data_IF_727898793836
#
_entry.id   IF_727898793836
#
_cell.length_a   1.000
_cell.length_b   1.000
_cell.length_c   1.000
_cell.angle_alpha   90.00
_cell.angle_beta   90.00
_cell.angle_gamma   90.00
#
_symmetry.space_group_name_H-M   'P 1'
#
loop_
_entity.id
_entity.type
_entity.pdbx_description
1 polymer ?
#
# COMPACT_ATOMS: atom_id res chain seq x y z
N UNK A 1 -62.59 -18.35 75.73
CA UNK A 1 -62.65 -17.78 74.13
C UNK A 1 -61.78 -18.35 73.50
N UNK A 2 -62.72 -18.91 72.82
CA UNK A 2 -62.40 -19.76 71.20
C UNK A 2 -61.55 -18.41 69.93
N UNK A 3 -60.60 -18.27 69.23
CA UNK A 3 -60.40 -18.04 68.05
C UNK A 3 -58.95 -18.07 67.77
N UNK A 4 -58.58 -18.92 66.32
CA UNK A 4 -57.28 -18.67 65.64
C UNK A 4 -56.79 -18.20 64.63
N UNK A 5 -55.74 -17.86 64.09
CA UNK A 5 -55.05 -17.47 62.98
C UNK A 5 -53.76 -16.97 62.49
N UNK A 6 -52.84 -17.77 62.55
CA UNK A 6 -51.31 -18.01 62.13
C UNK A 6 -51.84 -18.26 60.51
N UNK A 7 -51.90 -17.13 59.47
CA UNK A 7 -51.80 -17.05 58.42
C UNK A 7 -50.73 -17.25 57.61
N UNK A 8 -49.57 -18.52 57.64
CA UNK A 8 -48.45 -19.13 56.73
C UNK A 8 -48.70 -18.49 55.67
N UNK A 9 -48.28 -17.57 55.06
CA UNK A 9 -48.00 -17.17 53.37
C UNK A 9 -46.53 -18.24 53.24
N UNK A 10 -47.28 -19.56 52.58
CA UNK A 10 -46.22 -20.20 51.65
C UNK A 10 -45.76 -19.62 50.35
N UNK A 11 -45.01 -18.58 50.49
CA UNK A 11 -44.72 -18.16 49.10
C UNK A 11 -43.93 -19.11 48.24
N UNK A 12 -44.56 -19.45 47.57
CA UNK A 12 -44.45 -20.98 46.64
C UNK A 12 -43.31 -20.00 45.54
N UNK A 13 -41.65 -19.60 46.26
CA UNK A 13 -40.51 -19.16 45.05
C UNK A 13 -40.97 -20.03 43.93
N UNK A 14 -40.92 -19.15 42.82
CA UNK A 14 -40.75 -19.83 41.55
C UNK A 14 -40.11 -20.60 41.11
N UNK A 15 -39.30 -21.46 40.63
CA UNK A 15 -38.34 -22.58 40.48
C UNK A 15 -37.63 -21.55 39.05
N UNK A 16 -36.72 -20.97 39.42
CA UNK A 16 -36.37 -20.13 37.85
C UNK A 16 -35.80 -21.16 37.03
N UNK A 17 -36.62 -21.23 35.83
CA UNK A 17 -36.33 -22.52 34.66
C UNK A 17 -35.01 -22.13 34.78
N UNK A 18 -33.92 -23.25 34.33
CA UNK A 18 -32.82 -22.93 33.44
C UNK A 18 -33.30 -22.71 32.17
N UNK A 19 -34.28 -22.35 31.77
CA UNK A 19 -34.59 -21.58 30.27
C UNK A 19 -34.46 -20.25 30.45
N UNK A 20 -35.16 -19.54 31.93
CA UNK A 20 -35.40 -18.10 31.77
C UNK A 20 -34.27 -17.42 32.37
N UNK A 21 -32.99 -18.88 32.85
CA UNK A 21 -31.55 -17.82 32.98
C UNK A 21 -30.69 -17.96 31.66
N UNK A 22 -31.11 -18.96 30.69
CA UNK A 22 -30.44 -18.79 29.77
C UNK A 22 -30.56 -17.34 28.59
N UNK A 23 -32.45 -17.56 28.81
CA UNK A 23 -33.11 -16.06 28.39
C UNK A 23 -32.73 -14.66 28.75
N UNK A 24 -32.62 -14.70 30.13
CA UNK A 24 -31.97 -13.32 30.53
C UNK A 24 -30.66 -13.39 30.03
N UNK A 25 -29.36 -14.00 30.39
CA UNK A 25 -28.30 -14.15 29.50
C UNK A 25 -27.87 -13.85 28.70
N UNK A 26 -28.77 -14.75 27.49
CA UNK A 26 -28.83 -13.95 25.95
C UNK A 26 -29.32 -12.38 25.60
N UNK A 27 -30.01 -12.10 26.79
CA UNK A 27 -31.02 -10.61 26.93
C UNK A 27 -29.72 -9.51 27.53
N UNK A 28 -29.08 -10.15 28.19
CA UNK A 28 -28.51 -9.20 29.42
C UNK A 28 -27.05 -9.44 28.88
N UNK A 29 -26.47 -10.28 28.63
CA UNK A 29 -24.79 -10.69 27.75
C UNK A 29 -24.60 -9.46 26.70
N UNK A 30 -25.43 -9.01 25.75
CA UNK A 30 -24.78 -8.13 24.66
C UNK A 30 -24.73 -6.65 25.51
N UNK A 31 -25.90 -6.22 26.58
CA UNK A 31 -25.68 -4.86 27.11
C UNK A 31 -23.80 -4.74 28.18
N UNK A 32 -23.65 -6.45 28.87
CA UNK A 32 -22.88 -6.27 29.92
C UNK A 32 -21.78 -5.85 29.25
N UNK A 33 -21.68 -6.84 28.00
CA UNK A 33 -20.49 -6.51 27.21
C UNK A 33 -20.47 -4.94 26.52
N UNK A 34 -21.28 -4.75 26.40
CA UNK A 34 -21.23 -3.14 25.67
C UNK A 34 -20.78 -2.13 26.66
N UNK A 35 -21.18 -2.34 27.84
CA UNK A 35 -20.97 -1.30 29.16
C UNK A 35 -19.36 -1.43 29.47
N UNK A 36 -19.08 -3.00 29.37
CA UNK A 36 -17.77 -2.95 30.12
C UNK A 36 -16.71 -2.52 28.41
N UNK A 37 -17.08 -2.57 27.33
CA UNK A 37 -16.84 -2.32 25.98
C UNK A 37 -16.58 -0.64 27.07
N UNK A 38 -17.21 0.27 26.68
CA UNK A 38 -17.47 1.52 26.96
C UNK A 38 -17.24 1.94 28.36
N UNK A 39 -16.68 1.24 29.26
CA UNK A 39 -15.78 1.49 30.54
C UNK A 39 -14.24 1.24 29.44
N UNK A 40 -14.04 0.70 29.39
CA UNK A 40 -12.22 0.18 29.06
C UNK A 40 -12.12 1.31 27.71
N UNK A 41 -12.97 2.01 26.90
CA UNK A 41 -13.02 2.75 25.74
C UNK A 41 -12.78 4.46 26.87
N UNK A 42 -13.66 4.60 27.75
CA UNK A 42 -13.21 5.91 28.57
C UNK A 42 -12.30 6.00 29.15
N UNK A 43 -11.92 4.58 29.65
CA UNK A 43 -10.53 4.43 30.29
C UNK A 43 -9.03 4.46 29.67
N UNK A 44 -9.53 3.87 28.50
CA UNK A 44 -8.31 4.38 27.64
C UNK A 44 -8.24 5.27 26.72
N UNK A 45 -9.54 6.32 26.55
CA UNK A 45 -9.64 7.45 26.19
C UNK A 45 -8.46 8.34 27.39
N UNK A 46 -8.91 8.64 28.52
CA UNK A 46 -8.39 9.65 29.33
C UNK A 46 -6.66 8.84 29.55
N UNK A 47 -6.24 7.68 29.25
CA UNK A 47 -4.73 7.35 29.50
C UNK A 47 -4.04 7.56 28.18
N UNK A 48 -4.83 7.17 27.05
CA UNK A 48 -4.41 7.02 25.77
C UNK A 48 -4.54 8.54 25.14
N UNK A 49 -4.87 9.43 25.78
CA UNK A 49 -4.50 10.81 25.75
C UNK A 49 -3.48 11.29 26.01
N UNK A 50 -3.35 11.39 26.69
CA UNK A 50 -1.67 11.77 27.90
C UNK A 50 -0.34 10.56 26.91
N UNK A 51 -1.02 9.58 26.94
CA UNK A 51 0.09 8.45 26.30
C UNK A 51 0.71 9.18 24.62
N UNK A 52 -0.73 9.50 24.14
CA UNK A 52 -0.74 9.61 22.64
C UNK A 52 0.19 11.58 22.50
N UNK A 53 -0.11 12.40 24.23
CA UNK A 53 0.22 14.01 23.75
C UNK A 53 2.08 13.33 23.80
N UNK A 54 2.41 12.14 25.04
CA UNK A 54 3.61 12.46 25.24
C UNK A 54 4.40 11.50 23.74
N UNK A 55 4.01 10.48 22.85
CA UNK A 55 4.56 10.07 21.81
C UNK A 55 4.19 11.21 20.23
N UNK A 56 3.22 11.93 20.49
CA UNK A 56 3.22 13.50 20.01
C UNK A 56 4.72 14.21 20.01
N UNK A 57 4.71 14.49 21.02
CA UNK A 57 6.26 15.09 21.71
C UNK A 57 7.61 14.53 20.85
N UNK A 58 7.41 13.60 21.37
CA UNK A 58 8.14 12.32 20.84
C UNK A 58 9.03 12.69 19.65
N UNK A 59 7.83 12.70 18.64
CA UNK A 59 7.97 12.24 16.93
C UNK A 59 8.37 14.29 16.91
N UNK A 60 7.74 15.03 17.27
CA UNK A 60 8.19 16.66 17.15
C UNK A 60 9.69 16.63 17.36
N UNK A 61 10.11 16.07 19.29
CA UNK A 61 11.54 16.07 19.47
C UNK A 61 12.63 15.40 18.02
N UNK A 62 11.84 14.58 17.72
CA UNK A 62 12.80 13.53 16.39
C UNK A 62 12.75 14.36 15.71
N UNK A 63 11.79 15.01 15.03
CA UNK A 63 12.30 15.75 13.67
C UNK A 63 13.13 17.02 14.24
N UNK A 64 12.99 17.71 15.68
CA UNK A 64 13.97 18.94 15.65
C UNK A 64 15.44 18.25 15.85
N UNK A 65 15.78 17.08 16.33
CA UNK A 65 16.71 16.26 16.51
C UNK A 65 17.72 15.71 14.98
N UNK A 66 16.71 15.78 14.19
CA UNK A 66 16.88 15.63 12.48
C UNK A 66 17.26 16.66 12.31
N UNK A 67 16.80 18.40 12.00
CA UNK A 67 17.08 18.86 11.88
C UNK A 67 18.46 19.89 12.88
N UNK A 68 18.76 19.80 14.03
CA UNK A 68 19.87 19.68 14.79
C UNK A 68 21.09 19.29 13.84
N UNK A 69 21.02 17.60 13.68
CA UNK A 69 21.89 16.91 12.98
C UNK A 69 22.38 17.62 11.68
N UNK A 70 21.32 17.72 10.46
CA UNK A 70 21.67 18.32 9.29
C UNK A 70 22.35 19.98 9.72
N UNK A 71 22.00 20.60 10.78
CA UNK A 71 22.66 21.92 10.88
C UNK A 71 24.02 21.84 11.33
N UNK A 72 24.56 20.77 12.18
CA UNK A 72 25.86 20.16 12.77
C UNK A 72 26.48 19.59 11.75
N UNK A 73 26.18 19.42 10.30
CA UNK A 73 27.00 19.05 9.38
C UNK A 73 27.37 20.06 8.44
N UNK A 74 26.46 21.20 8.38
CA UNK A 74 26.73 22.14 7.55
C UNK A 74 27.81 23.20 8.36
N UNK A 75 27.60 23.01 9.98
CA UNK A 75 28.08 24.05 10.77
C UNK A 75 29.85 23.00 10.75
N UNK A 76 30.10 21.85 10.57
CA UNK A 76 31.52 20.82 10.59
C UNK A 76 31.59 20.97 8.98
N UNK A 77 30.65 21.38 8.00
CA UNK A 77 31.57 21.41 6.75
C UNK A 77 32.16 22.94 6.79
N UNK A 78 31.31 23.74 6.80
CA UNK A 78 31.58 25.11 7.56
C UNK A 78 33.10 25.46 7.95
N UNK A 79 33.06 24.79 8.98
CA UNK A 79 34.53 25.07 9.91
C UNK A 79 35.83 24.25 9.76
N UNK A 80 35.29 23.19 8.77
CA UNK A 80 37.01 22.28 8.23
C UNK A 80 36.78 22.89 7.05
N UNK A 81 36.00 23.93 6.31
CA UNK A 81 36.25 24.97 5.12
C UNK A 81 37.07 25.73 5.52
N UNK A 82 37.33 26.39 6.59
CA UNK A 82 38.06 27.10 6.75
C UNK A 82 39.61 27.24 6.69
N UNK A 83 40.18 25.54 6.50
CA UNK A 83 41.53 24.77 6.60
C UNK A 83 41.36 23.93 4.86
N UNK A 84 40.56 23.61 4.67
CA UNK A 84 40.34 23.01 3.41
C UNK A 84 39.18 23.75 2.24
N UNK A 85 39.44 23.00 1.38
CA UNK A 85 38.03 24.08 -0.09
C UNK A 85 37.22 22.85 0.26
N UNK A 86 35.96 23.83 0.03
CA UNK A 86 34.35 23.47 0.27
C UNK A 86 34.51 22.19 0.06
N UNK A 87 34.69 21.67 -1.07
CA UNK A 87 34.39 20.07 -1.66
C UNK A 87 34.71 18.77 -0.79
N UNK A 88 36.37 19.27 -0.62
CA UNK A 88 36.66 18.62 0.34
C UNK A 88 36.38 18.32 1.61
N UNK A 89 36.18 19.54 2.28
CA UNK A 89 35.84 19.45 3.65
C UNK A 89 34.11 18.67 3.73
N UNK A 90 33.82 18.44 3.03
CA UNK A 90 32.37 17.99 2.84
C UNK A 90 32.50 16.25 2.73
N UNK A 91 33.34 15.92 1.71
CA UNK A 91 33.78 14.75 1.27
C UNK A 91 34.60 13.70 2.75
N UNK A 92 34.99 14.76 3.51
CA UNK A 92 36.13 14.14 5.18
C UNK A 92 34.48 14.17 5.57
N UNK A 93 33.41 15.24 5.80
CA UNK A 93 32.87 15.11 7.03
C UNK A 93 31.75 13.30 6.14
N UNK A 94 31.57 13.40 5.01
CA UNK A 94 30.48 12.46 5.02
C UNK A 94 31.58 11.06 4.90
N UNK A 95 32.22 11.02 4.81
CA UNK A 95 33.34 10.40 4.92
C UNK A 95 33.10 9.36 6.77
N UNK A 96 33.43 10.43 7.53
CA UNK A 96 33.49 10.11 9.00
C UNK A 96 31.55 9.39 9.22
N UNK A 97 30.69 10.17 8.47
CA UNK A 97 28.78 9.56 8.96
C UNK A 97 29.19 8.24 8.42
N UNK A 98 29.68 7.58 7.15
CA UNK A 98 29.77 6.61 6.38
C UNK A 98 30.24 5.46 7.60
N UNK A 99 31.27 5.78 8.38
CA UNK A 99 31.92 4.92 8.85
C UNK A 99 30.96 4.63 10.13
N UNK A 100 30.22 5.78 11.05
CA UNK A 100 29.26 5.77 12.23
C UNK A 100 28.21 4.52 11.18
N UNK A 101 27.87 5.33 10.31
CA UNK A 101 26.62 4.13 9.30
C UNK A 101 26.54 2.52 9.09
N UNK A 102 28.25 2.53 9.33
CA UNK A 102 28.34 1.36 8.60
C UNK A 102 28.83 0.19 9.38
N UNK A 103 29.46 0.69 11.18
CA UNK A 103 29.14 0.24 12.31
C UNK A 103 27.85 0.30 12.97
N UNK A 104 26.97 1.15 12.85
CA UNK A 104 25.09 0.64 13.05
C UNK A 104 24.86 0.10 12.44
N UNK A 105 24.63 -0.22 11.03
CA UNK A 105 24.59 -1.43 10.18
C UNK A 105 25.19 -2.46 10.17
N UNK A 106 26.26 -2.77 10.67
CA UNK A 106 26.83 -4.01 11.48
C UNK A 106 26.50 -4.54 12.64
N UNK A 107 26.42 -3.88 13.62
CA UNK A 107 25.52 -3.66 15.02
C UNK A 107 23.99 -4.63 14.24
N UNK A 108 23.48 -3.50 14.04
CA UNK A 108 22.12 -3.71 13.47
C UNK A 108 21.72 -5.17 12.40
N UNK A 109 22.95 -5.25 12.10
CA UNK A 109 23.24 -6.69 11.30
C UNK A 109 23.26 -7.91 12.12
N UNK A 110 23.96 -8.02 13.48
CA UNK A 110 24.87 -8.82 14.11
C UNK A 110 23.85 -8.94 15.14
N UNK A 111 22.51 -8.04 15.41
CA UNK A 111 21.71 -8.06 16.21
C UNK A 111 20.61 -9.42 15.36
N UNK A 112 20.38 -8.35 14.12
CA UNK A 112 19.14 -9.06 13.62
C UNK A 112 19.24 -10.40 13.39
N UNK A 113 20.29 -11.14 13.20
CA UNK A 113 20.64 -12.32 12.78
C UNK A 113 20.69 -12.82 14.47
N UNK A 114 21.59 -12.66 15.18
CA UNK A 114 20.88 -12.92 16.23
C UNK A 114 19.24 -13.04 17.04
N UNK A 115 18.60 -12.30 16.15
CA UNK A 115 17.12 -12.75 16.53
C UNK A 115 16.06 -13.40 15.51
N UNK A 116 16.96 -14.36 14.30
CA UNK A 116 16.45 -15.06 13.87
C UNK A 116 16.01 -16.22 14.30
N UNK A 117 14.98 -16.89 14.07
CA UNK A 117 14.10 -16.92 13.32
C UNK A 117 12.84 -15.87 13.96
N UNK A 118 13.02 -14.90 12.71
CA UNK A 118 11.74 -13.81 12.93
C UNK A 118 10.62 -14.27 12.20
N UNK A 119 10.44 -15.51 12.02
CA UNK A 119 9.33 -16.71 11.57
C UNK A 119 9.04 -16.91 13.34
N UNK A 120 8.07 -16.92 13.88
CA UNK A 120 7.52 -17.38 15.12
C UNK A 120 7.00 -18.67 14.71
N UNK A 121 8.05 -19.91 14.36
CA UNK A 121 7.74 -21.46 14.21
C UNK A 121 6.90 -21.61 15.26
N UNK A 122 6.42 -21.63 16.07
CA UNK A 122 5.53 -22.22 17.07
C UNK A 122 4.11 -21.69 16.61
N UNK A 123 3.91 -20.06 16.12
CA UNK A 123 3.09 -19.38 16.01
C UNK A 123 2.16 -20.30 14.30
N UNK A 124 3.47 -20.41 13.59
CA UNK A 124 2.70 -20.76 12.19
C UNK A 124 2.78 -22.31 12.33
N UNK A 125 3.39 -23.18 12.76
CA UNK A 125 2.77 -24.50 13.38
C UNK A 125 1.18 -24.30 14.23
N UNK A 126 1.34 -23.96 15.04
CA UNK A 126 -0.10 -23.48 15.64
C UNK A 126 -1.10 -23.17 14.69
N UNK A 127 -0.71 -22.25 13.51
CA UNK A 127 -1.98 -21.87 12.74
C UNK A 127 -2.07 -23.12 11.47
N UNK A 128 -1.00 -23.76 11.48
CA UNK A 128 -1.01 -25.07 10.62
C UNK A 128 -2.03 -26.17 10.97
N UNK A 129 -1.81 -26.50 12.19
CA UNK A 129 -2.67 -27.40 13.40
C UNK A 129 -3.69 -27.39 13.40
N UNK A 130 -4.51 -25.69 13.43
CA UNK A 130 -5.16 -25.37 13.99
C UNK A 130 -6.25 -25.48 12.58
N UNK A 131 -5.68 -25.10 11.12
CA UNK A 131 -6.10 -25.79 9.62
C UNK A 131 -5.90 -26.63 9.38
N UNK A 132 -5.33 -27.42 9.81
CA UNK A 132 -5.44 -29.12 9.75
C UNK A 132 -6.46 -30.25 10.53
N UNK A 133 -6.58 -29.30 12.00
CA UNK A 133 -7.62 -29.69 12.36
C UNK A 133 -9.30 -29.48 11.57
N UNK A 134 -9.01 -28.08 11.54
CA UNK A 134 -10.38 -27.71 11.18
C UNK A 134 -10.83 -28.44 9.52
N UNK A 135 -9.76 -28.47 8.45
CA UNK A 135 -10.08 -28.96 7.43
C UNK A 135 -10.08 -31.21 7.88
N UNK A 136 -9.48 -31.22 7.70
CA UNK A 136 -9.41 -32.73 8.38
C UNK A 136 -10.21 -33.08 10.01
N UNK A 137 -10.27 -32.82 11.03
CA UNK A 137 -10.87 -32.87 12.35
C UNK A 137 -10.07 -33.90 13.03
N UNK A 138 -10.71 -34.91 13.49
CA UNK A 138 -10.33 -35.50 14.77
C UNK A 138 -9.09 -36.64 14.00
N UNK A 139 -9.46 -36.93 12.33
CA UNK A 139 -8.42 -37.82 12.21
C UNK A 139 -7.41 -37.20 12.05
N UNK A 140 -6.79 -35.84 11.99
CA UNK A 140 -5.85 -35.10 11.92
C UNK A 140 -4.93 -35.30 12.95
N UNK A 141 -3.72 -36.13 12.29
CA UNK A 141 -2.37 -36.70 13.11
C UNK A 141 -1.15 -35.32 13.42
N UNK A 142 -1.09 -34.82 14.23
CA UNK A 142 -0.03 -33.23 14.33
C UNK A 142 1.47 -33.97 14.36
N UNK A 143 1.12 -35.05 14.87
CA UNK A 143 3.11 -35.87 14.16
C UNK A 143 3.37 -36.02 12.57
N UNK A 144 2.31 -35.79 11.45
CA UNK A 144 2.78 -35.86 10.40
C UNK A 144 3.83 -34.46 9.77
N UNK A 145 2.71 -33.35 10.65
CA UNK A 145 3.69 -31.69 10.36
C UNK A 145 5.28 -31.96 10.49
N UNK A 146 5.35 -32.47 12.01
CA UNK A 146 7.07 -32.65 12.22
C UNK A 146 7.95 -33.51 11.32
N UNK A 147 7.15 -34.43 11.29
CA UNK A 147 7.28 -35.32 10.18
C UNK A 147 8.31 -35.02 8.86
N UNK A 148 7.16 -34.09 8.00
CA UNK A 148 7.24 -32.78 6.66
C UNK A 148 8.26 -32.23 7.13
N UNK A 149 8.38 -31.68 7.86
CA UNK A 149 9.39 -30.29 7.87
C UNK A 149 10.55 -31.01 8.50
N UNK A 150 10.63 -32.33 9.22
CA UNK A 150 11.62 -32.74 9.66
C UNK A 150 12.83 -33.30 8.08
N UNK A 151 11.77 -33.82 6.93
CA UNK A 151 12.62 -34.43 5.91
C UNK A 151 12.77 -33.66 5.44
N UNK A 152 11.93 -32.37 4.96
CA UNK A 152 12.55 -31.17 4.94
C UNK A 152 13.56 -30.61 4.79
N UNK A 153 14.12 -30.58 6.73
CA UNK A 153 15.19 -30.23 6.88
C UNK A 153 16.24 -31.35 6.35
N UNK A 154 16.36 -32.60 6.58
CA UNK A 154 17.14 -33.54 6.30
C UNK A 154 17.83 -33.52 4.59
N UNK A 155 16.57 -33.09 3.68
CA UNK A 155 16.72 -32.78 2.23
C UNK A 155 17.26 -31.47 2.20
N UNK A 156 17.21 -30.48 2.68
CA UNK A 156 18.10 -29.40 2.42
C UNK A 156 19.44 -29.14 3.04
N UNK A 157 19.71 -30.31 4.28
CA UNK A 157 20.86 -30.63 4.49
C UNK A 157 21.50 -31.70 3.74
N UNK A 158 21.52 -32.59 3.37
CA UNK A 158 21.78 -33.51 2.08
C UNK A 158 22.43 -32.71 1.01
N UNK A 159 20.86 -31.79 0.37
CA UNK A 159 21.37 -31.14 -1.02
C UNK A 159 22.51 -30.00 -0.06
N UNK A 160 22.52 -29.66 0.28
CA UNK A 160 23.48 -28.58 0.96
C UNK A 160 24.97 -29.54 0.79
N UNK A 161 24.83 -30.41 1.59
CA UNK A 161 26.36 -31.90 1.21
C UNK A 161 26.50 -32.15 0.53
N UNK A 162 25.66 -33.03 -1.00
CA UNK A 162 25.97 -33.11 -2.10
C UNK A 162 26.63 -31.68 -2.81
N UNK A 163 25.52 -30.54 -2.85
CA UNK A 163 26.51 -29.25 -3.18
C UNK A 163 27.57 -29.26 -2.61
N UNK A 164 27.77 -29.12 -1.57
CA UNK A 164 29.12 -29.26 -1.06
C UNK A 164 30.29 -30.05 -1.13
N UNK A 165 30.29 -31.27 -1.58
CA UNK A 165 30.70 -32.38 -2.08
C UNK A 165 31.13 -32.22 -3.38
N UNK A 166 29.74 -32.04 -4.47
CA UNK A 166 30.40 -31.67 -5.54
C UNK A 166 31.09 -30.41 -5.73
N UNK A 167 31.31 -29.33 -5.36
CA UNK A 167 31.75 -28.42 -4.83
C UNK A 167 33.22 -28.50 -4.86
N UNK A 168 33.67 -29.78 -3.84
CA UNK A 168 35.00 -30.10 -3.21
C UNK A 168 35.32 -31.43 -4.25
N UNK A 169 34.44 -31.86 -5.19
CA UNK A 169 34.80 -33.24 -6.36
C UNK A 169 35.29 -32.11 -7.27
N UNK A 170 34.87 -30.99 -7.99
CA UNK A 170 35.31 -30.41 -8.56
C UNK A 170 36.41 -29.42 -8.34
N UNK A 171 36.75 -29.22 -6.89
CA UNK A 171 37.88 -28.71 -6.77
C UNK A 171 39.22 -29.42 -6.96
N UNK A 172 38.77 -30.84 -7.00
CA UNK A 172 40.03 -31.97 -6.81
C UNK A 172 40.74 -32.40 -8.12
N UNK A 173 39.84 -32.48 -9.05
CA UNK A 173 39.97 -32.57 -10.49
C UNK A 173 41.62 -32.10 -10.89
N UNK A 174 42.90 -32.32 -11.27
CA UNK A 174 43.99 -31.40 -11.44
C UNK A 174 43.71 -31.68 -13.17
N UNK A 175 43.36 -30.19 -13.37
CA UNK A 175 42.97 -30.17 -14.89
C UNK A 175 41.59 -29.61 -15.36
N UNK A 176 40.95 -29.39 -14.37
CA UNK A 176 39.55 -29.09 -14.69
C UNK A 176 39.62 -27.75 -14.12
N UNK A 177 40.31 -26.87 -15.00
CA UNK A 177 40.12 -25.19 -14.86
C UNK A 177 38.16 -24.53 -14.77
N UNK A 178 38.11 -23.62 -13.95
CA UNK A 178 36.82 -22.89 -13.73
C UNK A 178 35.54 -23.83 -14.65
N UNK A 179 34.67 -23.80 -14.76
CA UNK A 179 34.17 -24.04 -15.18
C UNK A 179 33.27 -23.94 -16.86
N UNK A 180 33.91 -24.98 -17.68
CA UNK A 180 34.14 -24.24 -19.51
C UNK A 180 33.20 -24.01 -19.78
N UNK A 181 32.78 -22.69 -20.19
CA UNK A 181 31.86 -21.93 -20.95
C UNK A 181 31.20 -22.71 -21.50
N UNK A 182 29.33 -23.20 -21.31
CA UNK A 182 28.99 -24.16 -21.94
C UNK A 182 28.97 -24.25 -23.11
N UNK A 183 29.37 -24.92 -24.06
CA UNK A 183 29.87 -24.97 -25.74
C UNK A 183 28.16 -24.29 -26.76
N UNK A 184 28.66 -23.93 -27.52
CA UNK A 184 27.82 -22.57 -27.99
C UNK A 184 26.81 -23.90 -28.38
N UNK A 185 26.88 -25.07 -28.59
CA UNK A 185 25.63 -25.88 -29.63
C UNK A 185 25.10 -26.33 -27.93
N UNK A 186 25.71 -26.54 -26.71
CA UNK A 186 24.60 -26.80 -25.52
C UNK A 186 23.96 -25.54 -24.66
N UNK A 187 24.45 -24.31 -24.85
CA UNK A 187 23.58 -23.01 -24.93
C UNK A 187 22.77 -23.27 -25.93
N UNK A 188 22.62 -23.85 -26.77
CA UNK A 188 21.64 -23.55 -28.18
C UNK A 188 20.08 -24.26 -27.46
N UNK A 189 20.97 -25.69 -27.36
CA UNK A 189 20.07 -27.01 -26.44
C UNK A 189 19.43 -26.05 -25.47
N UNK A 190 19.86 -25.58 -24.38
CA UNK A 190 19.49 -25.03 -23.18
C UNK A 190 18.11 -23.89 -23.53
N UNK A 191 19.01 -23.04 -24.56
CA UNK A 191 17.92 -22.38 -24.97
C UNK A 191 16.79 -22.59 -26.13
N UNK A 192 16.44 -24.13 -26.36
CA UNK A 192 15.60 -24.36 -26.72
C UNK A 192 14.72 -25.40 -26.17
N UNK A 193 15.02 -25.73 -25.00
CA UNK A 193 14.53 -26.29 -23.49
C UNK A 193 13.74 -25.49 -23.27
N UNK A 194 13.97 -24.55 -22.78
CA UNK A 194 13.87 -22.76 -22.06
C UNK A 194 12.71 -22.48 -23.00
N UNK A 195 12.50 -22.18 -24.40
CA UNK A 195 11.18 -21.79 -24.99
C UNK A 195 10.12 -23.28 -24.76
N UNK A 196 10.67 -24.23 -25.05
CA UNK A 196 9.53 -25.07 -24.83
C UNK A 196 8.96 -25.23 -23.82
N UNK A 197 9.69 -25.17 -22.49
CA UNK A 197 9.39 -24.97 -21.03
C UNK A 197 7.83 -24.03 -20.90
N UNK A 198 8.56 -22.36 -21.26
CA UNK A 198 7.54 -21.74 -21.25
C UNK A 198 6.56 -21.68 -22.13
N UNK A 199 6.63 -22.40 -23.50
CA UNK A 199 5.72 -22.38 -24.28
C UNK A 199 4.79 -23.41 -23.86
N UNK A 200 4.82 -24.59 -22.80
CA UNK A 200 4.24 -25.35 -22.33
C UNK A 200 2.83 -24.71 -21.16
N UNK A 201 4.16 -23.86 -20.15
CA UNK A 201 3.54 -23.06 -19.41
C UNK A 201 2.27 -21.89 -20.15
N UNK A 202 2.42 -21.23 -21.00
CA UNK A 202 1.58 -20.27 -21.78
C UNK A 202 0.82 -21.54 -22.22
N UNK A 203 0.33 -22.03 -22.33
CA UNK A 203 -0.57 -23.17 -23.10
C UNK A 203 -1.16 -23.39 -21.82
N UNK A 204 -0.43 -23.76 -20.72
CA UNK A 204 -1.35 -24.50 -19.50
C UNK A 204 -2.31 -22.99 -19.16
N UNK A 205 -1.61 -21.48 -19.26
CA UNK A 205 -2.41 -20.37 -18.65
C UNK A 205 -3.35 -19.57 -19.55
N UNK A 206 -3.21 -20.32 -20.42
CA UNK A 206 -4.53 -20.28 -22.02
C UNK A 206 -5.21 -21.00 -22.15
N UNK A 207 -5.15 -22.17 -21.85
CA UNK A 207 -6.22 -22.92 -21.87
C UNK A 207 -6.59 -22.75 -19.73
N UNK A 208 -6.04 -22.58 -19.07
CA UNK A 208 -6.89 -22.45 -17.66
C UNK A 208 -8.11 -21.15 -17.55
N UNK A 209 -7.43 -20.81 -18.60
CA UNK A 209 -8.06 -18.69 -18.62
C UNK A 209 -9.31 -19.07 -19.80
N UNK A 210 -9.28 -20.34 -20.65
CA UNK A 210 -10.18 -19.96 -21.69
C UNK A 210 -11.47 -21.12 -20.66
N UNK A 211 -11.05 -21.79 -20.15
CA UNK A 211 -11.65 -22.96 -18.98
C UNK A 211 -12.08 -22.49 -17.81
N UNK A 212 -11.86 -20.96 -17.22
CA UNK A 212 -12.87 -20.29 -16.58
C UNK A 212 -13.92 -19.06 -17.61
N UNK A 213 -13.54 -18.77 -18.74
CA UNK A 213 -14.24 -17.76 -19.68
C UNK A 213 -15.44 -19.22 -19.63
N UNK A 214 -15.33 -20.42 -20.14
CA UNK A 214 -16.20 -21.09 -20.31
C UNK A 214 -17.56 -21.32 -18.92
N UNK A 215 -16.64 -21.70 -17.95
CA UNK A 215 -17.27 -21.91 -17.06
C UNK A 215 -18.23 -20.60 -16.80
N UNK A 216 -17.74 -19.30 -16.53
CA UNK A 216 -18.40 -17.88 -16.52
C UNK A 216 -19.41 -17.40 -17.06
N UNK A 217 -19.34 -17.91 -18.52
CA UNK A 217 -20.16 -17.90 -20.07
C UNK A 217 -20.98 -18.74 -19.58
N UNK A 218 -20.94 -19.74 -19.20
CA UNK A 218 -21.96 -21.04 -18.64
C UNK A 218 -23.00 -20.38 -17.70
N UNK A 219 -22.07 -20.10 -16.63
CA UNK A 219 -22.89 -19.18 -14.72
C UNK A 219 -23.97 -18.16 -15.80
N UNK A 220 -23.23 -17.28 -16.27
CA UNK A 220 -24.02 -16.07 -16.87
C UNK A 220 -25.30 -16.50 -17.67
N UNK A 221 -25.30 -17.35 -18.72
CA UNK A 221 -26.56 -17.88 -19.14
C UNK A 221 -27.27 -18.81 -18.45
N UNK A 222 -27.05 -19.37 -17.55
CA UNK A 222 -27.80 -19.63 -16.59
C UNK A 222 -28.26 -18.70 -15.45
N UNK A 223 -28.15 -17.92 -14.98
CA UNK A 223 -28.66 -16.48 -14.67
C UNK A 223 -29.14 -15.93 -15.14
N UNK A 224 -29.28 -15.48 -16.62
CA UNK A 224 -29.89 -15.32 -17.43
C UNK A 224 -31.52 -15.61 -17.91
N UNK A 225 -31.20 -17.03 -17.98
CA UNK A 225 -31.81 -18.11 -17.87
C UNK A 225 -33.34 -18.49 -17.06
N UNK A 226 -32.92 -17.87 -15.61
CA UNK A 226 -33.20 -17.94 -14.41
C UNK A 226 -33.85 -16.39 -13.89
N UNK A 227 -33.32 -15.39 -14.49
CA UNK A 227 -33.71 -14.05 -14.54
C UNK A 227 -34.58 -14.10 -15.69
N UNK A 228 -34.90 -14.73 -17.24
CA UNK A 228 -35.74 -14.60 -18.11
C UNK A 228 -37.18 -15.79 -17.33
N UNK A 229 -37.41 -16.97 -16.86
CA UNK A 229 -37.73 -17.42 -15.67
C UNK A 229 -38.60 -16.65 -14.76
N UNK A 230 -37.98 -15.94 -13.82
CA UNK A 230 -38.83 -15.08 -12.97
C UNK A 230 -39.27 -14.12 -14.03
N UNK A 231 -38.57 -13.11 -14.83
CA UNK A 231 -39.35 -12.24 -15.48
C UNK A 231 -40.79 -12.45 -16.09
N UNK A 232 -40.43 -13.87 -16.96
CA UNK A 232 -42.19 -14.10 -17.78
C UNK A 232 -42.78 -14.88 -16.16
N UNK A 233 -42.47 -15.48 -15.25
CA UNK A 233 -43.42 -15.79 -14.51
C UNK A 233 -44.43 -14.40 -13.74
N UNK A 234 -43.10 -13.03 -13.61
CA UNK A 234 -43.71 -11.73 -13.12
C UNK A 234 -44.77 -11.46 -14.22
N UNK A 235 -44.51 -11.19 -15.22
CA UNK A 235 -45.08 -10.64 -16.77
C UNK A 235 -46.50 -11.52 -16.76
N UNK A 236 -46.80 -12.32 -16.51
CA UNK A 236 -48.28 -12.75 -16.13
C UNK A 236 -49.11 -12.42 -15.33
N UNK A 237 -48.84 -11.25 -15.14
CA UNK A 237 -49.60 -10.76 -13.98
C UNK A 237 -50.06 -8.94 -14.77
N UNK A 238 -51.30 -9.01 -15.35
CA UNK A 238 -51.73 -7.58 -15.67
C UNK A 238 -51.28 -6.11 -15.99
N UNK A 239 -51.90 -5.85 -16.94
CA UNK A 239 -51.54 -4.60 -17.64
C UNK A 239 -53.12 -3.50 -16.38
N UNK A 240 -53.03 -2.19 -16.52
CA UNK A 240 -53.38 -1.61 -17.58
C UNK A 240 -53.23 0.40 -17.60
N UNK A 241 -53.02 1.04 -19.02
CA UNK A 241 -53.28 2.06 -19.28
C UNK A 241 -53.27 3.44 -18.28
N UNK A 242 -52.81 4.74 -18.31
CA UNK A 242 -53.19 5.75 -19.12
C UNK A 242 -52.65 7.26 -18.65
N UNK A 243 -52.43 7.94 -19.91
CA UNK A 243 -52.19 9.85 -20.24
C UNK A 243 -51.75 11.12 -19.64
N UNK A 244 -51.05 11.71 -20.50
CA UNK A 244 -51.45 13.18 -20.89
C UNK A 244 -50.90 14.30 -19.51
N UNK A 245 -50.65 15.28 -19.08
CA UNK A 245 -50.32 16.79 -20.60
C UNK A 245 -49.61 17.67 -19.82
N UNK A 246 -49.42 18.73 -20.98
CA UNK A 246 -48.30 19.51 -20.98
C UNK A 246 -48.53 21.33 -20.07
N UNK A 247 -48.45 22.36 -20.29
CA UNK A 247 -46.77 23.64 -20.37
C UNK A 247 -47.79 24.68 -19.82
N UNK A 248 -47.12 25.76 -19.28
CA UNK A 248 -47.42 26.66 -19.27
C UNK A 248 -46.25 28.22 -18.78
N UNK A 249 -46.46 29.02 -19.62
CA UNK A 249 -45.28 30.55 -20.23
C UNK A 249 -45.95 31.63 -19.98
N UNK A 250 -45.31 33.06 -20.21
CA UNK A 250 -44.96 33.72 -19.26
C UNK A 250 -45.53 35.23 -18.87
N UNK A 251 -44.83 36.39 -18.78
CA UNK A 251 -44.42 37.88 -19.02
C UNK A 251 -43.58 39.12 -18.59
N UNK A 252 -43.38 40.04 -19.03
CA UNK A 252 -42.46 40.78 -19.67
C UNK A 252 -41.38 42.10 -19.33
N UNK A 253 -40.62 42.82 -20.30
CA UNK A 253 -40.47 44.13 -20.43
C UNK A 253 -39.39 44.61 -20.78
N UNK A 254 -39.30 45.65 -21.31
CA UNK A 254 -38.43 46.87 -22.07
C UNK A 254 -36.88 46.79 -22.74
N UNK A 255 -36.43 47.83 -23.72
CA UNK A 255 -36.75 48.08 -24.73
C UNK A 255 -35.26 48.74 -25.79
N UNK A 256 -35.16 49.23 -26.61
CA UNK A 256 -34.41 49.05 -27.66
C UNK A 256 -34.14 50.75 -27.23
N UNK A 257 -33.41 51.40 -28.34
CA UNK A 257 -33.15 51.36 -30.08
C UNK A 257 -31.61 52.06 -30.78
N UNK A 258 -31.61 51.51 -32.17
CA UNK A 258 -31.35 52.21 -32.91
C UNK A 258 -29.67 52.53 -33.59
N UNK A 259 -29.14 52.25 -34.12
CA UNK A 259 -28.88 52.32 -36.03
C UNK A 259 -27.39 53.43 -36.04
N UNK A 260 -26.75 52.49 -36.75
CA UNK A 260 -25.60 53.54 -37.87
C UNK A 260 -24.52 53.29 -38.52
N UNK A 261 -24.55 53.02 -39.70
CA UNK A 261 -23.84 52.69 -40.74
C UNK A 261 -23.11 53.28 -41.88
N UNK A 262 -21.45 53.13 -41.74
CA UNK A 262 -21.01 53.56 -43.14
C UNK A 262 -19.44 52.94 -43.08
N UNK A 263 -19.34 52.27 -44.64
CA UNK A 263 -18.35 51.97 -45.23
C UNK A 263 -16.72 52.96 -45.23
N UNK A 264 -15.72 52.52 -45.35
CA UNK A 264 -15.16 53.08 -46.73
C UNK A 264 -13.51 53.19 -45.92
N UNK A 265 -12.55 52.09 -46.87
CA UNK A 265 -11.39 52.54 -47.91
C UNK A 265 -9.90 53.03 -47.42
N UNK A 266 -9.27 52.19 -47.06
CA UNK A 266 -7.69 52.25 -47.59
C UNK A 266 -6.96 53.51 -47.67
N UNK A 267 -5.85 53.20 -47.32
CA UNK A 267 -4.60 54.12 -48.02
C UNK A 267 -3.26 54.52 -47.13
N UNK A 268 -2.43 53.92 -46.99
CA UNK A 268 -0.99 54.16 -46.84
C UNK A 268 -0.85 55.33 -47.30
N UNK A 269 0.59 55.89 -46.61
CA UNK A 269 1.88 55.99 -47.04
C UNK A 269 3.37 55.82 -45.78
N UNK A 270 3.93 55.17 -46.56
CA UNK A 270 5.56 55.26 -45.93
C UNK A 270 6.07 56.67 -46.34
N UNK A 271 7.06 56.96 -45.22
CA UNK A 271 8.32 57.91 -44.79
C UNK A 271 8.57 57.81 -43.91
N UNK A 272 9.98 57.04 -43.33
CA UNK A 272 11.18 57.53 -43.59
C UNK A 272 11.45 58.82 -42.10
N UNK A 273 12.70 58.66 -41.26
CA UNK A 273 13.77 58.02 -41.26
C UNK A 273 14.81 58.01 -40.11
N UNK A 274 15.77 57.02 -39.92
CA UNK A 274 17.24 57.70 -39.08
C UNK A 274 17.18 57.29 -37.81
N UNK A 275 17.71 56.85 -36.81
CA UNK A 275 18.61 56.93 -36.24
C UNK A 275 18.57 56.04 -35.06
N UNK A 276 18.91 54.63 -34.48
CA UNK A 276 19.34 54.30 -33.04
C UNK A 276 20.45 55.31 -32.71
N UNK A 277 21.05 55.74 -32.01
CA UNK A 277 21.76 54.49 -30.99
C UNK A 277 20.98 55.15 -29.31
N UNK A 278 21.74 53.90 -28.58
CA UNK A 278 22.70 53.89 -26.89
C UNK A 278 21.26 54.12 -26.07
N UNK A 279 21.30 52.62 -25.40
CA UNK A 279 21.22 52.14 -24.14
C UNK A 279 21.54 53.55 -22.61
N UNK A 280 21.17 53.73 -21.80
CA UNK A 280 21.45 53.65 -20.61
C UNK A 280 20.19 53.20 -19.71
N UNK A 281 20.38 52.52 -18.90
CA UNK A 281 19.26 52.09 -17.52
C UNK A 281 18.82 52.62 -16.51
N UNK A 282 17.76 51.93 -16.02
CA UNK A 282 16.51 52.30 -15.40
C UNK A 282 15.92 52.81 -15.24
N UNK A 283 14.70 52.78 -14.22
CA UNK A 283 13.41 51.82 -14.78
C UNK A 283 12.12 52.68 -14.56
N UNK A 284 10.91 52.26 -15.37
CA UNK A 284 9.87 52.46 -15.59
C UNK A 284 8.85 51.19 -15.81
N UNK A 285 8.24 51.04 -14.99
CA UNK A 285 7.13 49.64 -14.71
C UNK A 285 6.18 50.09 -15.19
N UNK A 286 6.14 49.21 -16.46
CA UNK A 286 4.57 48.17 -16.96
C UNK A 286 5.25 47.43 -17.96
N UNK A 287 4.80 46.30 -17.94
CA UNK A 287 4.49 44.91 -18.58
C UNK A 287 4.70 43.98 -18.15
N UNK A 288 4.05 43.27 -17.06
CA UNK A 288 4.07 41.79 -16.62
C UNK A 288 3.69 41.11 -17.48
N UNK A 289 3.28 40.69 -18.90
CA UNK A 289 2.44 39.38 -19.35
C UNK A 289 3.21 38.88 -19.80
N UNK A 290 4.50 39.41 -20.21
CA UNK A 290 5.33 37.97 -21.29
C UNK A 290 5.99 36.89 -20.94
N UNK A 291 6.34 37.39 -19.42
CA UNK A 291 7.50 36.66 -18.58
C UNK A 291 7.07 35.30 -18.68
N UNK A 292 5.55 34.78 -18.47
CA UNK A 292 5.20 33.39 -17.87
C UNK A 292 4.98 32.16 -19.00
N UNK A 293 5.50 32.50 -19.99
CA UNK A 293 5.08 31.48 -21.28
C UNK A 293 6.80 31.06 -21.61
N UNK A 294 7.56 31.83 -21.71
CA UNK A 294 9.53 31.67 -22.01
C UNK A 294 9.73 30.94 -20.80
N UNK A 295 9.36 31.29 -19.23
CA UNK A 295 9.76 31.20 -18.03
C UNK A 295 9.31 28.78 -18.23
N UNK A 296 8.41 28.80 -18.34
CA UNK A 296 7.72 27.64 -18.42
C UNK A 296 8.35 26.58 -19.60
N UNK A 297 8.34 27.22 -21.13
CA UNK A 297 9.45 26.24 -21.91
C UNK A 297 10.60 26.29 -21.29
N UNK A 298 11.51 27.09 -21.27
CA UNK A 298 12.96 27.09 -20.51
C UNK A 298 13.09 25.94 -19.52
N UNK A 299 12.20 25.75 -18.97
CA UNK A 299 11.81 25.05 -17.48
C UNK A 299 11.56 23.58 -18.02
N UNK A 300 10.92 23.62 -19.16
CA UNK A 300 10.12 22.08 -19.55
C UNK A 300 11.29 21.54 -20.84
N UNK A 301 12.41 22.50 -20.91
CA UNK A 301 13.34 22.44 -22.35
C UNK A 301 14.48 21.52 -21.31
N UNK A 302 14.79 22.17 -20.38
CA UNK A 302 16.05 21.85 -19.57
C UNK A 302 15.94 20.53 -18.28
N UNK A 303 14.31 19.74 -18.46
CA UNK A 303 14.03 18.94 -17.48
C UNK A 303 13.89 17.55 -17.86
N UNK A 304 13.87 17.38 -18.92
CA UNK A 304 13.91 16.41 -20.41
C UNK A 304 14.82 15.11 -19.65
N UNK A 305 16.17 15.34 -19.79
CA UNK A 305 16.97 14.16 -19.37
C UNK A 305 17.29 14.24 -18.18
N UNK A 306 16.94 14.72 -17.41
CA UNK A 306 16.65 14.03 -15.90
C UNK A 306 15.67 13.08 -15.66
N UNK A 307 14.85 12.62 -15.92
CA UNK A 307 13.52 12.09 -15.72
C UNK A 307 14.10 10.38 -15.21
N UNK A 308 14.94 10.21 -14.57
CA UNK A 308 15.38 8.70 -14.19
C UNK A 308 15.69 8.59 -12.58
N UNK A 309 15.19 10.16 -11.76
CA UNK A 309 15.57 10.12 -10.43
C UNK A 309 14.88 10.35 -9.98
N UNK A 310 13.45 9.96 -9.96
CA UNK A 310 11.92 9.98 -9.04
C UNK A 310 11.87 8.94 -8.21
N UNK A 311 12.55 8.08 -7.47
CA UNK A 311 12.34 6.71 -7.04
C UNK A 311 12.38 6.83 -5.47
N UNK A 312 12.94 7.96 -5.08
CA UNK A 312 13.52 8.02 -3.81
C UNK A 312 12.09 8.58 -2.87
N UNK A 313 11.53 9.11 -2.91
CA UNK A 313 10.47 9.60 -1.82
C UNK A 313 9.37 8.78 -1.02
N UNK A 314 8.90 7.83 -2.15
CA UNK A 314 8.09 6.83 -1.35
C UNK A 314 8.41 6.16 -0.13
N UNK A 315 9.59 6.13 0.08
CA UNK A 315 10.52 5.04 1.47
C UNK A 315 10.26 5.31 2.37
N UNK A 316 10.41 7.52 2.61
CA UNK A 316 10.46 8.07 3.74
C UNK A 316 9.40 8.12 4.06
N UNK A 317 7.74 7.55 3.76
CA UNK A 317 6.30 7.75 4.38
C UNK A 317 6.01 6.01 4.82
N UNK A 318 6.37 5.53 4.15
CA UNK A 318 6.39 4.07 4.54
C UNK A 318 7.06 3.65 5.64
N UNK A 319 8.28 4.17 5.78
CA UNK A 319 9.06 4.05 7.29
C UNK A 319 8.46 5.00 8.49
N UNK A 320 7.97 6.10 8.21
CA UNK A 320 7.48 6.68 9.14
C UNK A 320 6.07 6.00 9.58
N UNK A 321 4.99 5.78 8.54
CA UNK A 321 4.11 4.90 9.00
C UNK A 321 4.47 3.34 9.84
N UNK A 322 6.01 2.71 9.61
CA UNK A 322 5.81 1.58 10.40
C UNK A 322 6.07 2.21 11.95
N UNK A 323 7.16 3.29 11.99
CA UNK A 323 7.36 3.33 13.14
C UNK A 323 6.52 3.93 14.90
N UNK A 324 4.86 4.12 13.85
CA UNK A 324 3.49 4.12 14.98
C UNK A 324 2.87 2.87 15.16
N UNK A 325 3.12 2.28 14.78
CA UNK A 325 2.71 0.89 14.65
C UNK A 325 3.20 -0.51 15.77
N UNK A 326 4.17 0.37 16.44
CA UNK A 326 4.85 -0.74 17.33
C UNK A 326 4.09 0.23 19.17
#
# INVERSE_FOLDING_TARGET
MSQPGTGRTKGTAPRTSLLDVIKVVLRLGPKQINDEIQLAVAQMKSKGVAAGIAVGLMVVGVVFLAFLVVALIIAAVAALSLVFQPWAAALIVAGIFLIIALIFALIGLLKLKKTMPLLPEDAIRGFRLDLGVAREGTRFDPASLDQADSEKRRQKEESKRQAAEQAKKDAKVPGAGSPTPPTYSELLRRTGLRRDHLASLQDQITSGTRLIAESAKEKAENVKDLADRLSSKARGGSKPKTVTSGPETPRPGDQAPVTGKTRGAAGAPVRLTSQEPKIDGVPAASDQESGAHAAGEFVAARWKPLAVVAGSAAAGAVFLRELVKK
#
